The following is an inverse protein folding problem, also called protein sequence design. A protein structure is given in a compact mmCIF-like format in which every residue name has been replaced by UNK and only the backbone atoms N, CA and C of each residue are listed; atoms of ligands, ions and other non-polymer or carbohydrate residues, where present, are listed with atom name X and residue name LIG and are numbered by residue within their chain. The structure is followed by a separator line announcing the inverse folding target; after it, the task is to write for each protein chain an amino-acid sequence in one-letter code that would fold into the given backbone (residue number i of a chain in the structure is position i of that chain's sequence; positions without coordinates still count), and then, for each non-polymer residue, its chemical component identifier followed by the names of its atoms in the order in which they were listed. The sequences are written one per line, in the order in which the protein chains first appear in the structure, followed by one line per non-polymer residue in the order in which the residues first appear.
data_IF_334436527946
#
_entry.id   IF_334436527946
#
_cell.length_a   1.000
_cell.length_b   1.000
_cell.length_c   1.000
_cell.angle_alpha   90.00
_cell.angle_beta   90.00
_cell.angle_gamma   90.00
#
_symmetry.space_group_name_H-M   'P 1'
#
loop_
_entity.id
_entity.type
_entity.pdbx_description
1 polymer ?
#
# COMPACT_ATOMS: atom_id res chain seq x y z
N UNK A 1 -50.36 7.22 -0.78
CA UNK A 1 -49.81 8.28 -0.68
C UNK A 1 -49.06 8.74 0.28
N UNK A 2 -49.65 9.84 1.30
CA UNK A 2 -49.22 10.36 1.95
C UNK A 2 -48.23 9.75 3.34
N UNK A 3 -49.21 8.45 3.74
CA UNK A 3 -48.54 7.70 4.60
C UNK A 3 -46.99 6.68 4.12
N UNK A 4 -47.18 6.51 2.93
CA UNK A 4 -46.11 5.37 2.47
C UNK A 4 -44.81 6.72 2.32
N UNK A 5 -45.21 7.65 1.74
CA UNK A 5 -44.11 8.58 1.48
C UNK A 5 -43.55 8.83 2.99
N UNK A 6 -44.14 9.44 3.87
CA UNK A 6 -43.48 9.35 5.88
C UNK A 6 -42.59 7.92 6.09
N UNK A 7 -43.01 6.53 5.69
CA UNK A 7 -42.92 5.60 5.91
C UNK A 7 -41.39 5.47 5.26
N UNK A 8 -41.04 5.70 3.78
CA UNK A 8 -39.88 6.10 2.96
C UNK A 8 -38.88 6.79 3.59
N UNK A 9 -39.38 8.01 4.02
CA UNK A 9 -38.77 8.90 4.36
C UNK A 9 -38.00 8.94 5.91
N UNK A 10 -38.82 7.77 6.66
CA UNK A 10 -38.06 7.37 7.54
C UNK A 10 -37.43 6.55 7.70
N UNK A 11 -37.16 5.49 6.82
CA UNK A 11 -36.40 4.17 6.66
C UNK A 11 -35.24 4.72 5.89
N UNK A 12 -35.38 5.90 4.95
CA UNK A 12 -34.29 6.65 4.52
C UNK A 12 -33.11 7.26 5.85
N UNK A 13 -34.05 8.41 6.66
CA UNK A 13 -33.26 8.66 7.62
C UNK A 13 -32.68 7.99 8.80
N UNK A 14 -33.22 6.65 8.85
CA UNK A 14 -32.69 5.51 9.46
C UNK A 14 -31.80 5.09 9.20
N UNK A 15 -31.27 4.60 7.61
CA UNK A 15 -30.75 4.42 7.10
C UNK A 15 -28.99 5.64 6.92
N UNK A 16 -29.35 6.73 6.95
CA UNK A 16 -28.42 8.03 7.08
C UNK A 16 -27.61 7.66 8.18
N UNK A 17 -28.48 7.73 9.02
CA UNK A 17 -28.20 7.45 10.73
C UNK A 17 -27.07 6.37 10.77
N UNK A 18 -27.59 5.11 10.52
CA UNK A 18 -27.05 4.15 10.45
C UNK A 18 -25.45 4.22 9.72
N UNK A 19 -25.57 4.59 8.47
CA UNK A 19 -24.54 4.92 7.94
C UNK A 19 -23.43 6.02 8.51
N UNK A 20 -23.75 7.02 9.14
CA UNK A 20 -23.31 7.75 9.63
C UNK A 20 -22.52 7.51 11.45
N UNK A 21 -23.11 6.22 11.75
CA UNK A 21 -22.71 5.65 12.63
C UNK A 21 -21.61 5.05 12.50
N UNK A 22 -21.08 4.18 11.24
CA UNK A 22 -20.08 3.65 11.14
C UNK A 22 -18.60 3.96 11.57
N UNK A 23 -18.30 4.50 12.46
CA UNK A 23 -16.98 4.94 13.03
C UNK A 23 -15.97 3.57 12.38
N UNK A 24 -15.55 4.20 11.09
CA UNK A 24 -14.18 3.69 11.03
C UNK A 24 -13.21 3.70 12.21
N UNK A 25 -12.46 2.66 11.92
CA UNK A 25 -11.68 2.03 13.66
C UNK A 25 -10.34 3.31 13.18
N UNK A 26 -9.94 4.01 13.55
CA UNK A 26 -8.76 4.89 13.64
C UNK A 26 -7.37 4.16 14.90
N UNK A 27 -7.16 3.16 14.51
CA UNK A 27 -6.61 2.51 15.01
C UNK A 27 -5.21 2.21 13.75
N UNK A 28 -3.68 2.79 14.94
CA UNK A 28 -2.89 2.60 13.84
C UNK A 28 -2.52 1.37 13.24
N UNK A 29 -2.16 1.52 12.13
CA UNK A 29 -1.72 0.09 11.08
C UNK A 29 0.00 -0.49 11.42
N UNK A 30 0.54 0.88 11.01
CA UNK A 30 2.30 0.51 11.04
C UNK A 30 2.51 2.17 10.88
N UNK A 31 3.72 2.00 12.08
CA UNK A 31 4.86 3.24 11.96
C UNK A 31 5.97 3.33 10.85
N UNK A 32 6.66 4.20 10.53
CA UNK A 32 7.26 3.86 9.41
C UNK A 32 8.52 5.01 9.81
N UNK A 33 9.83 4.71 9.50
CA UNK A 33 11.21 5.95 9.34
C UNK A 33 11.08 5.64 7.57
N UNK A 34 10.84 6.87 7.37
CA UNK A 34 10.82 6.97 5.97
C UNK A 34 11.87 8.49 5.83
N UNK A 35 12.93 8.15 4.90
CA UNK A 35 13.82 9.23 4.10
C UNK A 35 13.22 9.58 2.69
N UNK A 36 13.05 10.93 2.68
CA UNK A 36 12.67 11.50 1.24
C UNK A 36 14.30 11.61 0.57
N UNK A 37 13.89 10.94 -0.53
CA UNK A 37 15.34 10.68 -1.69
C UNK A 37 16.18 11.78 -1.66
N UNK A 38 15.31 12.80 -2.42
CA UNK A 38 16.26 14.42 -2.86
C UNK A 38 17.02 14.89 -1.72
N UNK A 39 15.99 15.13 -0.71
CA UNK A 39 16.46 15.83 0.27
C UNK A 39 17.17 15.40 1.75
N UNK A 40 17.00 13.90 1.56
CA UNK A 40 17.72 12.79 2.89
C UNK A 40 16.54 13.69 3.89
N UNK A 41 15.92 13.70 3.94
CA UNK A 41 15.34 14.07 5.15
C UNK A 41 14.17 13.00 5.71
N UNK A 42 14.36 12.92 7.23
CA UNK A 42 13.99 11.39 8.03
C UNK A 42 12.58 11.82 8.80
N UNK A 43 11.65 11.32 8.29
CA UNK A 43 10.17 11.56 8.57
C UNK A 43 10.10 10.09 9.61
N UNK A 44 8.90 10.55 10.75
CA UNK A 44 8.24 9.48 11.60
C UNK A 44 7.13 9.37 11.14
N UNK A 45 6.38 8.23 10.66
CA UNK A 45 4.97 8.51 10.26
C UNK A 45 4.21 7.25 10.89
N UNK A 46 2.78 7.57 11.69
CA UNK A 46 2.07 6.40 11.22
C UNK A 46 0.99 6.20 10.54
N UNK A 47 0.57 5.52 10.07
CA UNK A 47 -0.57 5.09 8.81
C UNK A 47 -1.75 4.52 9.52
N UNK A 48 -2.33 4.75 9.80
CA UNK A 48 -4.00 4.27 10.33
C UNK A 48 -4.65 3.47 9.28
N UNK A 49 -5.54 2.63 10.10
CA UNK A 49 -6.57 1.95 9.02
C UNK A 49 -7.59 2.52 9.03
N UNK A 50 -7.87 3.82 8.50
CA UNK A 50 -8.70 4.34 7.84
C UNK A 50 -7.99 5.39 6.38
N UNK A 51 -6.61 4.69 6.38
CA UNK A 51 -5.90 5.51 5.69
C UNK A 51 -4.76 7.03 5.57
N UNK A 52 -4.97 7.32 6.88
CA UNK A 52 -4.95 8.50 6.94
C UNK A 52 -3.87 8.80 7.89
N UNK A 53 -2.33 9.76 8.07
CA UNK A 53 -1.20 9.66 8.33
C UNK A 53 -0.86 10.67 9.01
N UNK A 54 -0.37 10.55 9.99
CA UNK A 54 0.40 11.12 10.61
C UNK A 54 2.01 11.15 11.46
N UNK A 55 2.53 12.65 11.63
CA UNK A 55 3.94 12.64 12.12
C UNK A 55 3.94 12.29 13.46
N UNK A 56 4.93 11.22 13.81
CA UNK A 56 4.85 10.95 15.00
C UNK A 56 6.59 10.87 15.83
N UNK A 57 6.97 10.54 17.04
CA UNK A 57 8.07 10.89 17.78
C UNK A 57 8.45 9.58 17.15
N UNK A 58 9.93 9.73 17.30
CA UNK A 58 11.48 8.27 16.65
C UNK A 58 10.69 7.47 17.32
N UNK A 59 11.18 6.19 17.00
CA UNK A 59 10.43 4.74 17.65
C UNK A 59 12.20 4.34 17.03
N UNK A 60 11.33 2.81 17.40
CA UNK A 60 12.79 1.80 17.14
C UNK A 60 12.40 0.98 15.77
N UNK A 61 12.62 0.80 14.94
CA UNK A 61 12.75 -0.14 14.06
C UNK A 61 12.48 -1.84 14.10
N UNK A 62 10.98 -2.37 14.09
CA UNK A 62 11.16 -4.08 14.38
C UNK A 62 12.38 -4.30 12.90
N UNK A 63 12.25 -6.01 13.16
CA UNK A 63 13.38 -6.52 12.14
C UNK A 63 12.23 -7.05 11.42
N UNK A 64 13.00 -6.59 10.28
CA UNK A 64 12.32 -7.08 8.74
C UNK A 64 12.90 -7.65 7.72
N UNK A 65 12.38 -8.31 6.63
CA UNK A 65 13.13 -8.73 5.22
C UNK A 65 12.38 -7.76 4.44
N UNK A 66 13.72 -6.91 3.84
CA UNK A 66 13.40 -6.67 2.42
C UNK A 66 13.67 -7.37 1.57
N UNK A 67 13.02 -7.51 0.35
CA UNK A 67 13.11 -7.84 -0.84
C UNK A 67 12.91 -6.97 -2.15
N UNK A 68 13.46 -7.16 -2.95
CA UNK A 68 13.82 -5.83 -3.78
C UNK A 68 13.23 -6.58 -5.43
N UNK A 69 12.41 -6.50 -5.97
CA UNK A 69 12.44 -7.03 -7.77
C UNK A 69 12.92 -6.78 -8.45
N UNK A 70 13.27 -7.67 -9.24
CA UNK A 70 14.60 -7.20 -10.42
C UNK A 70 13.63 -5.89 -11.73
N UNK A 71 14.47 -5.00 -11.73
CA UNK A 71 14.01 -3.89 -12.72
C UNK A 71 13.30 -4.58 -14.05
N UNK A 72 13.50 -5.67 -14.20
CA UNK A 72 12.64 -5.97 -15.70
C UNK A 72 11.12 -6.91 -15.16
N UNK A 73 10.93 -6.75 -13.88
CA UNK A 73 10.13 -8.07 -13.54
C UNK A 73 8.56 -7.61 -14.05
N UNK A 74 8.53 -5.80 -14.22
CA UNK A 74 7.06 -5.60 -15.00
C UNK A 74 7.49 -4.38 -16.55
N UNK A 75 6.49 -4.91 -17.24
CA UNK A 75 6.22 -4.32 -18.14
C UNK A 75 5.31 -3.11 -18.33
N UNK A 76 5.12 -2.07 -18.74
CA UNK A 76 3.96 -1.48 -18.67
C UNK A 76 2.80 -1.47 -20.17
N UNK A 77 1.55 -1.54 -20.21
CA UNK A 77 1.08 -1.52 -21.64
C UNK A 77 -0.41 -0.58 -21.23
N UNK A 78 -1.01 0.14 -22.74
CA UNK A 78 -2.40 1.18 -22.22
C UNK A 78 -3.25 0.22 -22.80
N UNK A 79 -4.79 0.00 -21.50
CA UNK A 79 -5.78 -0.70 -21.98
C UNK A 79 -6.56 0.37 -21.41
N UNK A 80 -7.84 0.77 -22.33
CA UNK A 80 -8.37 1.45 -21.56
C UNK A 80 -8.23 2.93 -21.06
N UNK A 81 -7.39 3.52 -21.93
CA UNK A 81 -6.74 5.18 -21.52
C UNK A 81 -6.26 4.81 -20.03
N UNK A 82 -5.92 4.07 -19.66
CA UNK A 82 -5.04 3.83 -18.30
C UNK A 82 -3.61 3.00 -19.21
N UNK A 83 -2.43 3.41 -17.75
CA UNK A 83 -1.54 2.42 -17.89
C UNK A 83 -1.24 1.38 -16.80
N UNK A 84 -1.28 0.29 -17.44
CA UNK A 84 -1.34 -0.96 -16.56
C UNK A 84 -0.24 -1.70 -17.07
N UNK A 85 -0.04 -2.28 -15.76
CA UNK A 85 1.63 -3.61 -15.75
C UNK A 85 0.80 -4.68 -16.10
N UNK A 86 2.53 -5.76 -16.65
CA UNK A 86 2.00 -7.17 -16.95
C UNK A 86 3.39 -7.84 -16.57
N UNK A 87 3.21 -8.67 -15.75
CA UNK A 87 4.50 -9.22 -15.11
C UNK A 87 4.94 -10.22 -16.10
N UNK A 88 6.77 -9.62 -16.08
CA UNK A 88 7.38 -10.60 -16.94
C UNK A 88 8.27 -11.42 -16.49
N UNK A 89 8.45 -11.40 -15.07
CA UNK A 89 9.21 -12.41 -14.56
C UNK A 89 8.82 -12.04 -12.66
N UNK A 90 8.72 -13.25 -11.78
CA UNK A 90 9.16 -13.36 -10.72
C UNK A 90 9.92 -13.74 -10.03
N UNK A 91 11.12 -12.42 -10.06
CA UNK A 91 12.85 -12.51 -9.56
C UNK A 91 12.84 -11.17 -8.49
N UNK A 92 13.26 -12.11 -7.10
CA UNK A 92 13.51 -11.04 -6.03
C UNK A 92 14.41 -11.20 -5.38
N UNK A 93 15.38 -9.93 -4.71
CA UNK A 93 16.66 -9.97 -4.50
C UNK A 93 16.10 -9.83 -2.82
N UNK A 94 17.06 -10.33 -2.14
CA UNK A 94 17.23 -9.59 -0.21
C UNK A 94 18.01 -8.24 -0.25
N UNK A 95 18.44 -7.97 0.66
CA UNK A 95 19.47 -6.62 1.16
C UNK A 95 20.60 -7.22 0.95
N UNK A 96 20.84 -8.34 0.88
CA UNK A 96 21.99 -8.95 0.78
C UNK A 96 22.15 -9.42 -1.17
N UNK A 97 21.28 -9.46 -1.88
CA UNK A 97 21.38 -9.69 -2.98
C UNK A 97 21.12 -10.69 -3.63
N UNK A 98 20.88 -11.67 -2.37
CA UNK A 98 20.22 -13.45 -2.68
C UNK A 98 18.84 -13.42 -3.23
N UNK A 99 19.31 -14.32 -4.12
CA UNK A 99 17.78 -14.45 -4.94
C UNK A 99 16.85 -15.31 -4.14
N UNK A 100 16.21 -14.87 -3.71
CA UNK A 100 14.35 -15.07 -2.87
C UNK A 100 13.60 -16.24 -3.80
N UNK A 101 13.67 -17.55 -3.54
CA UNK A 101 12.77 -18.22 -3.97
C UNK A 101 10.68 -17.80 -3.78
N UNK A 102 10.66 -17.89 -4.66
CA UNK A 102 8.86 -17.20 -5.10
C UNK A 102 7.75 -18.63 -4.17
N UNK A 103 7.09 -18.09 -3.35
CA UNK A 103 5.85 -19.05 -3.00
C UNK A 103 4.89 -18.38 -3.64
N UNK A 104 3.50 -18.94 -2.56
CA UNK A 104 2.18 -18.54 -3.40
C UNK A 104 1.79 -17.06 -2.85
N UNK A 105 2.21 -16.28 -1.82
CA UNK A 105 2.42 -15.19 -1.13
C UNK A 105 3.14 -14.18 -2.28
N UNK A 106 4.30 -14.54 -2.38
CA UNK A 106 4.97 -13.70 -3.44
C UNK A 106 4.84 -13.17 -4.86
N UNK A 107 3.50 -14.55 -5.00
CA UNK A 107 3.18 -14.84 -6.46
C UNK A 107 1.94 -14.25 -6.62
N UNK A 108 1.32 -13.64 -5.63
CA UNK A 108 0.10 -13.00 -5.04
C UNK A 108 0.18 -11.52 -5.10
N UNK A 109 1.34 -11.41 -4.68
CA UNK A 109 1.57 -9.90 -4.35
C UNK A 109 2.18 -9.34 -5.89
N UNK A 110 2.33 -9.84 -6.69
CA UNK A 110 3.10 -9.29 -8.16
C UNK A 110 1.81 -9.47 -9.16
N UNK A 111 0.92 -10.64 -8.78
CA UNK A 111 -0.39 -10.73 -9.73
C UNK A 111 -1.57 -9.44 -9.06
N UNK A 112 -1.54 -9.28 -8.12
CA UNK A 112 -2.15 -7.89 -7.56
C UNK A 112 -1.46 -6.41 -8.44
N UNK A 113 -0.42 -6.56 -8.32
CA UNK A 113 0.30 -5.23 -9.06
C UNK A 113 -0.05 -5.37 -10.61
N UNK A 114 -0.46 -5.97 -11.45
CA UNK A 114 -0.79 -5.76 -12.24
C UNK A 114 -2.31 -4.91 -12.75
N UNK A 115 -2.58 -4.79 -11.31
CA UNK A 115 -3.97 -3.76 -11.23
C UNK A 115 -3.51 -2.23 -11.23
N UNK A 116 -2.41 -2.23 -10.75
CA UNK A 116 -1.55 -0.84 -10.15
C UNK A 116 -1.48 0.00 -11.45
N UNK A 117 -2.16 1.17 -11.68
CA UNK A 117 -2.04 2.34 -12.59
C UNK A 117 -0.76 2.67 -12.36
N UNK A 118 -0.11 3.54 -13.93
CA UNK A 118 1.25 3.75 -13.88
C UNK A 118 2.25 2.82 -14.02
N UNK A 119 3.44 3.25 -14.74
CA UNK A 119 4.55 2.29 -15.20
C UNK A 119 4.72 2.05 -13.53
N UNK A 120 5.84 0.74 -13.29
CA UNK A 120 5.96 0.51 -12.41
C UNK A 120 7.73 0.41 -12.17
N UNK A 121 8.20 1.74 -11.82
CA UNK A 121 9.70 1.49 -11.86
C UNK A 121 10.78 1.30 -11.04
N UNK A 122 9.77 0.66 -9.79
CA UNK A 122 10.65 0.48 -8.52
C UNK A 122 9.56 -0.96 -7.92
N UNK A 123 9.75 -1.74 -6.98
CA UNK A 123 8.92 -2.71 -6.11
C UNK A 123 9.85 -3.43 -5.21
N UNK A 124 9.18 -3.02 -3.90
CA UNK A 124 9.63 -3.43 -2.69
C UNK A 124 9.07 -4.04 -2.21
N UNK A 125 8.89 -5.11 -1.15
CA UNK A 125 8.17 -5.95 -0.58
C UNK A 125 9.03 -5.97 1.17
N UNK A 126 8.06 -5.94 1.84
CA UNK A 126 8.76 -5.40 3.28
C UNK A 126 7.84 -6.50 4.08
N UNK A 127 8.70 -7.68 4.56
CA UNK A 127 8.04 -8.79 5.61
C UNK A 127 8.42 -8.41 6.64
N UNK A 128 7.50 -8.52 7.70
CA UNK A 128 7.59 -8.11 9.05
C UNK A 128 6.55 -9.14 9.82
N UNK A 129 7.48 -9.95 10.82
CA UNK A 129 6.68 -11.46 10.85
C UNK A 129 5.43 -12.33 10.29
N UNK A 130 4.14 -11.69 10.08
CA UNK A 130 3.57 -12.55 8.66
C UNK A 130 2.80 -11.63 7.85
N UNK A 131 3.09 -10.27 8.03
CA UNK A 131 2.84 -9.19 7.39
C UNK A 131 2.78 -8.60 6.18
N UNK A 132 2.55 -8.18 5.07
CA UNK A 132 3.59 -8.00 4.09
C UNK A 132 3.08 -6.72 3.48
N UNK A 133 4.19 -5.36 3.77
CA UNK A 133 3.88 -4.07 2.95
C UNK A 133 4.85 -4.28 1.40
N UNK A 134 4.12 -3.31 0.81
CA UNK A 134 4.57 -3.27 -0.13
C UNK A 134 5.08 -1.38 -0.80
N UNK A 135 5.70 -1.04 -0.87
CA UNK A 135 6.30 0.09 -1.96
C UNK A 135 6.65 -0.05 -3.14
N UNK A 136 5.63 0.86 -4.27
CA UNK A 136 5.89 0.54 -5.24
C UNK A 136 6.52 2.17 -5.98
N UNK A 137 7.84 2.43 -6.70
CA UNK A 137 7.58 3.58 -6.81
C UNK A 137 7.09 3.65 -8.19
N UNK A 138 6.44 4.68 -8.51
CA UNK A 138 5.27 5.15 -10.10
C UNK A 138 6.23 5.76 -10.99
N UNK A 139 6.26 5.75 -12.47
CA UNK A 139 7.26 6.25 -13.33
C UNK A 139 6.18 7.60 -13.68
N UNK A 140 5.71 8.77 -13.13
CA UNK A 140 4.51 9.20 -13.99
C UNK A 140 5.21 11.16 -13.75
N UNK A 141 6.07 11.04 -14.88
CA UNK A 141 6.98 12.34 -15.90
C UNK A 141 7.53 13.26 -14.54
N UNK A 142 6.93 14.04 -14.03
CA UNK A 142 8.14 14.88 -13.60
C UNK A 142 7.80 14.74 -12.23
N UNK A 143 7.32 13.90 -11.62
CA UNK A 143 6.80 13.42 -9.95
C UNK A 143 7.55 12.03 -9.89
N UNK A 144 7.74 11.93 -8.39
CA UNK A 144 8.50 10.51 -7.81
C UNK A 144 7.04 9.62 -6.97
N UNK A 145 5.93 9.78 -8.04
CA UNK A 145 5.29 9.21 -6.58
C UNK A 145 5.25 7.53 -5.59
N UNK A 146 5.22 7.68 -4.67
CA UNK A 146 5.72 5.97 -3.98
C UNK A 146 4.04 5.89 -3.09
N UNK A 147 3.43 4.48 -3.91
CA UNK A 147 2.30 4.10 -3.28
C UNK A 147 2.60 2.50 -2.12
N UNK A 148 2.37 2.97 -0.82
CA UNK A 148 2.33 1.83 0.17
C UNK A 148 0.75 0.85 -0.57
N UNK A 149 1.18 -0.18 0.03
CA UNK A 149 0.39 -1.07 0.17
C UNK A 149 0.86 -1.98 1.14
N UNK A 150 -0.40 -2.65 2.08
CA UNK A 150 -0.47 -3.87 2.56
C UNK A 150 -0.92 -4.86 1.48
N UNK A 151 -0.56 -6.40 1.54
CA UNK A 151 -1.16 -7.37 0.99
C UNK A 151 -2.07 -8.03 2.00
N UNK A 152 -3.18 -8.39 1.94
CA UNK A 152 -4.31 -8.75 2.41
C UNK A 152 -4.04 -10.34 1.71
N UNK A 153 -3.24 -11.46 2.56
CA UNK A 153 -3.32 -12.81 2.18
C UNK A 153 -4.82 -12.97 1.81
N UNK A 154 -5.84 -12.92 2.12
CA UNK A 154 -7.48 -13.19 2.39
C UNK A 154 -7.86 -13.12 0.91
N UNK A 155 -7.89 -12.00 0.86
CA UNK A 155 -8.55 -11.44 -0.48
C UNK A 155 -7.19 -11.46 -1.83
N UNK A 156 -6.03 -11.79 -1.14
CA UNK A 156 -5.11 -11.59 -2.28
C UNK A 156 -4.96 -10.78 -3.05
N UNK A 157 -5.28 -9.22 -2.52
CA UNK A 157 -5.08 -8.49 -3.42
C UNK A 157 -4.13 -7.58 -2.29
N UNK A 158 -3.23 -6.14 -2.70
CA UNK A 158 -2.65 -5.16 -2.76
C UNK A 158 -4.14 -4.03 -2.46
N UNK A 159 -3.62 -3.80 -1.18
CA UNK A 159 -4.35 -2.23 -0.64
C UNK A 159 -3.79 -1.12 -0.05
N UNK A 160 -4.33 -0.07 -1.11
CA UNK A 160 -3.60 1.11 -1.30
C UNK A 160 -3.69 2.09 0.79
N UNK A 161 -2.68 1.67 1.43
CA UNK A 161 -2.44 2.31 2.54
C UNK A 161 -2.04 4.13 2.49
N UNK A 162 -1.33 4.79 1.80
CA UNK A 162 -0.74 5.86 1.93
C UNK A 162 0.23 5.76 0.45
N UNK A 163 -0.10 7.19 -0.01
CA UNK A 163 0.55 8.03 -0.92
C UNK A 163 1.72 8.69 -0.48
N UNK A 164 3.51 8.60 -0.87
CA UNK A 164 4.08 9.61 -0.67
C UNK A 164 5.05 9.95 -2.08
N UNK A 165 5.79 10.94 -1.64
CA UNK A 165 6.24 11.43 -2.91
C UNK A 165 8.28 11.23 -2.34
N UNK A 166 8.63 10.70 -3.47
CA UNK A 166 10.50 10.55 -3.61
C UNK A 166 10.51 9.99 -2.15
N UNK A 167 10.28 9.13 -1.60
CA UNK A 167 10.49 8.33 -0.72
C UNK A 167 10.82 7.09 -0.45
N UNK A 168 12.09 7.15 0.23
CA UNK A 168 12.68 5.34 0.61
C UNK A 168 11.90 4.83 2.36
N UNK A 169 11.47 3.76 2.28
CA UNK A 169 11.45 3.40 3.94
C UNK A 169 12.64 2.50 4.56
N UNK A 170 13.24 3.30 5.32
CA UNK A 170 14.23 2.48 5.80
C UNK A 170 14.00 2.05 7.45
N UNK A 171 12.83 1.44 7.89
CA UNK A 171 12.14 1.40 9.21
C UNK A 171 10.82 1.48 9.32
N UNK A 172 10.61 0.34 10.02
CA UNK A 172 8.98 0.51 10.27
C UNK A 172 9.07 -1.05 11.27
N UNK A 173 7.34 -0.23 11.76
CA UNK A 173 6.80 -1.10 13.30
C UNK A 173 5.65 -1.10 13.21
N UNK A 174 5.14 -2.43 13.51
CA UNK A 174 3.85 -2.93 13.33
C UNK A 174 3.38 -2.30 15.04
N UNK A 175 2.30 -1.28 14.22
CA UNK A 175 1.40 -0.16 15.35
C UNK A 175 0.80 -1.68 16.46
N UNK A 176 0.85 -1.55 18.00
CA UNK A 176 -0.59 -1.77 19.01
C UNK A 176 -1.23 -1.83 19.07
#
# INVERSE_FOLDING_TARGET
MKKEIKFILSIIVIVMILLSSYKISNSPLINLITRNETTGKIEYVSISSNWNSEEIDTFISDDFKLYNADSDSFSSYISNNKVLNKINNIALEDSAGTIVKNDEIITGIFQSAEKIEHDILEFQIFKVVENYFVLVKLNVNWQSPCDLYEYDTVDKELKLLHKFQDVDIIGLSLAD
#
